data_IF_391022439214
#
_entry.id   IF_391022439214
#
_cell.length_a   1.000
_cell.length_b   1.000
_cell.length_c   1.000
_cell.angle_alpha   90.00
_cell.angle_beta   90.00
_cell.angle_gamma   90.00
#
_symmetry.space_group_name_H-M   'P 1'
#
loop_
_entity.id
_entity.type
_entity.pdbx_description
1 polymer ?
#
# COMPACT_ATOMS: atom_id res chain seq x y z
N UNK A 1 -31.78 66.26 -39.90
CA UNK A 1 -31.48 65.71 -38.47
C UNK A 1 -31.60 63.82 -39.06
N UNK A 2 -30.21 63.61 -38.79
CA UNK A 2 -29.24 62.11 -39.44
C UNK A 2 -29.67 60.93 -38.62
N UNK A 3 -30.77 60.11 -38.73
CA UNK A 3 -30.71 58.73 -37.58
C UNK A 3 -29.90 57.76 -38.27
N UNK A 4 -28.51 56.97 -37.12
CA UNK A 4 -28.01 56.34 -37.26
C UNK A 4 -28.18 54.83 -36.59
N UNK A 5 -28.48 54.31 -37.66
CA UNK A 5 -28.48 52.41 -37.94
C UNK A 5 -27.98 52.11 -37.19
N UNK A 6 -27.77 50.97 -35.93
CA UNK A 6 -26.69 50.38 -35.62
C UNK A 6 -26.63 49.09 -36.25
N UNK A 7 -25.88 48.42 -36.52
CA UNK A 7 -25.59 47.06 -37.22
C UNK A 7 -25.38 46.37 -35.81
N UNK A 8 -26.32 45.32 -35.42
CA UNK A 8 -25.99 44.26 -34.61
C UNK A 8 -25.43 42.77 -35.31
N UNK A 9 -24.00 42.88 -34.95
CA UNK A 9 -23.65 41.74 -35.51
C UNK A 9 -23.62 40.82 -34.35
N UNK A 10 -24.42 39.38 -35.09
CA UNK A 10 -24.54 38.10 -34.59
C UNK A 10 -23.33 37.03 -34.78
N UNK A 11 -22.66 37.09 -33.78
CA UNK A 11 -21.68 35.76 -33.73
C UNK A 11 -22.07 34.61 -33.53
N UNK A 12 -21.97 33.77 -34.50
CA UNK A 12 -21.75 32.01 -33.89
C UNK A 12 -21.09 31.60 -32.62
N UNK A 13 -21.94 31.33 -31.98
CA UNK A 13 -21.26 30.84 -30.13
C UNK A 13 -20.42 29.21 -31.39
N UNK A 14 -19.13 29.21 -31.12
CA UNK A 14 -19.09 27.75 -31.77
C UNK A 14 -19.31 26.75 -30.52
N UNK A 15 -20.31 25.77 -30.42
CA UNK A 15 -20.60 25.16 -28.97
C UNK A 15 -19.41 23.55 -29.67
N UNK A 16 -18.39 24.02 -28.40
CA UNK A 16 -17.65 22.95 -28.33
C UNK A 16 -18.15 21.97 -27.84
N UNK A 17 -18.55 21.06 -28.72
CA UNK A 17 -18.38 19.38 -28.80
C UNK A 17 -17.28 18.67 -27.21
N UNK A 18 -17.66 18.89 -26.22
CA UNK A 18 -17.02 18.09 -25.47
C UNK A 18 -17.25 16.51 -25.24
N UNK A 19 -17.01 15.36 -26.30
CA UNK A 19 -16.79 14.68 -26.39
C UNK A 19 -16.40 13.84 -24.81
N UNK A 20 -17.77 13.39 -24.18
CA UNK A 20 -16.87 12.83 -23.47
C UNK A 20 -16.40 11.56 -23.26
N UNK A 21 -14.92 10.79 -23.52
CA UNK A 21 -14.19 10.18 -23.72
C UNK A 21 -14.52 9.25 -21.78
N UNK A 22 -15.23 9.07 -21.46
CA UNK A 22 -15.81 8.13 -20.43
C UNK A 22 -15.61 6.46 -20.69
N UNK A 23 -14.22 6.33 -20.60
CA UNK A 23 -14.15 4.86 -20.75
C UNK A 23 -12.38 4.62 -20.18
N UNK A 24 -11.38 5.39 -20.54
CA UNK A 24 -10.05 5.47 -20.23
C UNK A 24 -9.12 6.01 -19.55
N UNK A 25 -9.87 6.56 -18.73
CA UNK A 25 -9.19 7.34 -17.15
C UNK A 25 -9.05 6.23 -16.28
N UNK A 26 -7.71 6.45 -15.94
CA UNK A 26 -7.10 5.61 -14.74
C UNK A 26 -7.63 6.31 -13.37
N UNK A 27 -7.60 5.53 -12.30
CA UNK A 27 -8.26 5.85 -11.09
C UNK A 27 -7.39 5.79 -10.11
N UNK A 28 -7.50 6.69 -9.42
CA UNK A 28 -6.44 6.91 -7.66
C UNK A 28 -6.99 6.97 -6.33
N UNK A 29 -7.13 5.86 -5.84
CA UNK A 29 -7.49 6.42 -4.16
C UNK A 29 -6.23 6.42 -3.27
N UNK A 30 -6.65 6.34 -2.20
CA UNK A 30 -5.30 6.25 -1.04
C UNK A 30 -6.16 5.37 0.08
N UNK A 31 -5.42 4.55 0.70
CA UNK A 31 -6.46 3.94 1.75
C UNK A 31 -4.54 4.09 3.03
N UNK A 32 -5.58 4.06 4.20
CA UNK A 32 -4.87 3.93 5.66
C UNK A 32 -4.97 2.52 5.96
N UNK A 33 -3.52 1.95 6.19
CA UNK A 33 -3.95 0.68 6.87
C UNK A 33 -3.34 0.87 8.39
N UNK A 34 -4.15 0.76 9.40
CA UNK A 34 -3.92 1.06 10.67
C UNK A 34 -3.70 -0.61 11.27
N UNK A 35 -2.61 -0.74 12.54
CA UNK A 35 -2.19 -1.89 13.18
C UNK A 35 -2.28 -1.85 14.68
N UNK A 36 -3.12 -2.05 15.00
CA UNK A 36 -3.58 -2.18 16.90
C UNK A 36 -2.91 -3.58 17.52
N UNK A 37 -1.95 -3.07 18.42
CA UNK A 37 -1.26 -4.09 19.08
C UNK A 37 -1.66 -4.04 20.45
N UNK A 38 -1.79 -4.66 21.41
CA UNK A 38 -1.78 -5.00 22.45
C UNK A 38 -0.83 -4.95 22.66
N UNK A 39 -0.44 -4.54 24.14
CA UNK A 39 0.93 -4.65 24.73
C UNK A 39 0.81 -4.41 26.61
N UNK A 40 1.77 -4.95 26.89
CA UNK A 40 1.75 -4.50 28.90
C UNK A 40 1.01 -3.27 29.20
N UNK A 41 1.95 -2.21 28.15
CA UNK A 41 1.58 -1.13 28.58
C UNK A 41 0.55 -0.49 27.99
N UNK A 42 -0.49 -1.45 27.32
CA UNK A 42 -1.59 -0.99 26.90
C UNK A 42 -1.67 -0.85 25.35
N UNK A 43 -2.49 -0.38 25.08
CA UNK A 43 -2.82 -0.45 23.29
C UNK A 43 -2.01 0.53 22.22
N UNK A 44 -1.22 -0.13 21.71
CA UNK A 44 -0.18 0.54 20.53
C UNK A 44 -0.95 0.68 19.13
N UNK A 45 -0.70 1.70 18.28
CA UNK A 45 -1.23 2.04 16.88
C UNK A 45 -0.24 2.57 16.17
N UNK A 46 -0.33 1.49 15.16
CA UNK A 46 0.94 2.51 13.77
C UNK A 46 -0.03 2.37 12.68
N UNK A 47 0.25 3.25 11.44
CA UNK A 47 -0.39 3.25 10.17
C UNK A 47 0.46 3.82 9.58
N UNK A 48 0.34 3.52 7.86
CA UNK A 48 0.86 4.30 7.03
C UNK A 48 -0.67 4.20 5.97
N UNK A 49 -0.64 5.54 5.39
CA UNK A 49 -1.48 6.21 4.42
C UNK A 49 -0.76 5.62 2.91
N UNK A 50 -0.71 4.70 1.77
CA UNK A 50 -0.78 4.09 0.90
C UNK A 50 -1.87 4.54 -0.48
N UNK A 51 -1.38 4.77 -1.74
CA UNK A 51 -1.84 5.13 -3.02
C UNK A 51 -1.83 4.29 -3.83
N UNK A 52 -3.04 3.84 -4.45
CA UNK A 52 -3.26 2.89 -5.21
C UNK A 52 -3.43 3.86 -6.46
N UNK A 53 -3.16 3.28 -8.03
CA UNK A 53 -3.88 4.11 -9.49
C UNK A 53 -3.58 2.65 -10.16
N UNK A 54 -4.75 2.64 -10.56
CA UNK A 54 -5.06 1.43 -11.56
C UNK A 54 -4.98 2.36 -12.94
N UNK A 55 -4.70 1.86 -13.78
CA UNK A 55 -4.82 2.61 -15.04
C UNK A 55 -4.87 1.32 -16.05
N UNK A 56 -5.95 1.92 -16.57
CA UNK A 56 -6.81 0.57 -18.10
C UNK A 56 -5.66 0.96 -19.22
N UNK A 57 -5.12 -0.44 -19.32
CA UNK A 57 -4.26 -0.60 -20.90
C UNK A 57 -5.11 -0.42 -22.21
N UNK A 58 -4.48 -0.53 -23.37
CA UNK A 58 -4.58 -0.90 -24.31
C UNK A 58 -4.93 -2.05 -25.27
N UNK A 59 -5.50 -3.23 -25.21
CA UNK A 59 -5.61 -4.22 -25.31
C UNK A 59 -5.23 -4.63 -26.86
N UNK A 60 -4.34 -5.00 -26.93
CA UNK A 60 -3.09 -5.24 -28.21
C UNK A 60 -3.48 -6.31 -28.73
N UNK A 61 -3.52 -7.55 -27.74
CA UNK A 61 -4.09 -9.13 -28.11
C UNK A 61 -4.79 -9.56 -27.40
N UNK A 62 -5.87 -10.31 -27.51
CA UNK A 62 -7.30 -10.81 -26.80
C UNK A 62 -6.65 -11.20 -25.38
N UNK A 63 -5.10 -11.97 -25.39
CA UNK A 63 -5.10 -12.74 -24.34
C UNK A 63 -4.08 -11.75 -23.09
N UNK A 64 -3.92 -10.17 -23.69
CA UNK A 64 -3.10 -9.23 -22.54
C UNK A 64 -4.31 -8.73 -22.06
N UNK A 65 -3.44 -9.25 -20.61
CA UNK A 65 -4.02 -8.27 -19.55
C UNK A 65 -3.59 -6.59 -19.58
N UNK A 66 -4.66 -5.92 -19.82
CA UNK A 66 -4.41 -4.53 -20.18
C UNK A 66 -4.37 -3.07 -18.86
N UNK A 67 -4.92 -3.72 -18.00
CA UNK A 67 -5.03 -3.06 -17.04
C UNK A 67 -3.36 -3.35 -15.99
N UNK A 68 -3.00 -2.25 -15.26
CA UNK A 68 -1.86 -2.24 -14.41
C UNK A 68 -2.17 -1.68 -13.55
N UNK A 69 -1.94 -1.85 -12.22
CA UNK A 69 -1.87 -1.55 -10.75
C UNK A 69 -0.65 -0.84 -10.06
N UNK A 70 -0.71 0.21 -9.96
CA UNK A 70 1.02 0.55 -9.26
C UNK A 70 0.56 1.33 -8.12
N UNK A 71 1.55 1.00 -7.01
CA UNK A 71 1.76 1.32 -5.47
C UNK A 71 2.49 2.19 -5.16
N UNK A 72 2.05 3.25 -4.38
CA UNK A 72 2.61 4.09 -4.04
C UNK A 72 2.95 4.48 -2.49
N UNK A 73 3.83 4.56 -1.64
CA UNK A 73 3.70 3.75 0.15
C UNK A 73 4.67 3.41 0.50
N UNK A 74 4.29 3.32 1.97
CA UNK A 74 5.84 2.53 3.10
C UNK A 74 4.97 1.50 3.93
N UNK A 75 5.55 0.75 4.56
CA UNK A 75 5.23 -0.79 5.41
C UNK A 75 4.31 0.26 7.08
N UNK A 76 3.48 0.12 6.99
CA UNK A 76 2.90 0.70 8.58
C UNK A 76 3.58 0.11 9.63
N UNK A 77 4.31 0.79 10.21
CA UNK A 77 5.02 0.88 11.80
C UNK A 77 3.84 1.15 13.01
N UNK A 78 4.89 0.19 13.58
CA UNK A 78 3.78 0.24 15.29
C UNK A 78 5.30 0.54 16.40
N UNK A 79 5.36 1.72 17.23
CA UNK A 79 6.72 1.30 18.01
C UNK A 79 5.76 1.04 19.45
N UNK A 80 6.91 0.06 19.97
CA UNK A 80 6.29 -0.85 20.82
C UNK A 80 7.34 -0.13 21.78
N UNK A 81 6.58 -0.36 23.38
CA UNK A 81 7.35 0.08 24.67
C UNK A 81 8.97 -0.50 24.56
N UNK A 82 9.31 -1.69 24.35
CA UNK A 82 10.11 -2.57 24.48
C UNK A 82 11.42 -1.61 24.13
N UNK A 83 11.21 -0.85 22.72
CA UNK A 83 11.92 -0.23 21.46
C UNK A 83 11.90 -0.92 20.46
N UNK A 84 11.19 -1.87 20.21
CA UNK A 84 11.08 -2.61 18.97
C UNK A 84 9.96 -2.02 18.17
N UNK A 85 10.33 -2.49 16.72
CA UNK A 85 9.23 -2.19 16.04
C UNK A 85 8.58 -2.97 15.07
N UNK A 86 7.37 -3.20 15.02
CA UNK A 86 6.54 -3.89 14.58
C UNK A 86 6.09 -3.34 13.07
N UNK A 87 6.82 -3.84 11.66
CA UNK A 87 6.52 -3.54 10.43
C UNK A 87 5.71 -4.07 9.51
N UNK A 88 4.52 -3.64 9.46
CA UNK A 88 3.07 -4.81 8.08
C UNK A 88 3.70 -3.74 6.86
N UNK A 89 4.14 -5.15 6.18
CA UNK A 89 5.00 -4.98 4.90
C UNK A 89 4.30 -4.23 3.47
N UNK A 90 4.49 -3.70 2.42
CA UNK A 90 3.79 -3.26 1.67
C UNK A 90 3.44 -4.90 0.50
N UNK A 91 4.53 -5.56 0.49
CA UNK A 91 4.50 -6.55 -0.40
C UNK A 91 5.11 -8.30 0.33
N UNK A 92 4.65 -9.21 -0.26
CA UNK A 92 4.13 -9.50 -2.21
C UNK A 92 2.44 -9.15 -1.42
N UNK A 93 2.11 -9.42 -0.14
CA UNK A 93 0.50 -10.12 0.61
C UNK A 93 -0.02 -8.76 0.61
N UNK A 94 0.88 -7.92 1.17
CA UNK A 94 -0.25 -6.22 1.31
C UNK A 94 -0.35 -5.48 -0.18
N UNK A 95 0.36 -6.58 -1.16
CA UNK A 95 -0.66 -5.43 -2.49
C UNK A 95 -1.71 -5.61 -2.87
N UNK A 96 -2.28 -6.46 -2.51
CA UNK A 96 -3.70 -7.11 -2.79
C UNK A 96 -4.47 -6.56 -1.57
N UNK A 97 -3.70 -6.39 -0.73
CA UNK A 97 -5.02 -5.99 0.50
C UNK A 97 -5.82 -4.81 -0.17
N UNK A 98 -6.02 -3.58 -0.77
CA UNK A 98 -6.96 -2.97 -1.41
C UNK A 98 -7.86 -3.40 -1.98
N UNK A 99 -7.33 -4.55 -3.09
CA UNK A 99 -8.48 -5.40 -4.02
C UNK A 99 -8.83 -6.15 -3.11
N UNK A 100 -9.18 -7.13 -2.18
CA UNK A 100 -9.73 -7.53 -0.97
C UNK A 100 -10.48 -7.31 -0.16
N UNK A 101 -9.93 -5.95 0.82
CA UNK A 101 -10.59 -4.73 1.50
C UNK A 101 -11.74 -4.14 0.68
N UNK A 102 -11.53 -3.68 -0.29
CA UNK A 102 -12.47 -3.06 -0.91
C UNK A 102 -12.84 -3.27 -2.30
N UNK A 103 -13.04 -4.49 -2.80
CA UNK A 103 -13.14 -5.18 -4.05
C UNK A 103 -12.07 -4.54 -5.22
N UNK A 104 -12.88 -4.91 -6.39
CA UNK A 104 -11.60 -4.82 -7.98
C UNK A 104 -11.84 -3.26 -8.21
N UNK A 105 -10.54 -2.85 -8.42
CA UNK A 105 -10.32 -1.02 -8.39
C UNK A 105 -11.24 -0.74 -9.83
N UNK A 106 -12.11 -1.26 -10.39
CA UNK A 106 -12.52 -1.34 -11.44
C UNK A 106 -14.24 -0.70 -11.38
N UNK A 107 -14.37 -0.75 -10.16
CA UNK A 107 -16.09 -0.98 -9.28
C UNK A 107 -16.76 0.25 -8.71
N UNK A 108 -15.60 0.16 -7.48
CA UNK A 108 -16.72 1.38 -6.58
C UNK A 108 -15.79 1.85 -5.59
N UNK A 109 -14.25 1.47 -5.38
CA UNK A 109 -13.36 1.07 -3.81
C UNK A 109 -13.46 2.68 -3.27
N UNK A 110 -13.02 3.81 -4.05
CA UNK A 110 -12.83 5.36 -3.50
C UNK A 110 -14.36 5.88 -3.13
N UNK A 111 -15.38 5.38 -2.67
CA UNK A 111 -16.74 6.27 -2.47
C UNK A 111 -16.97 5.24 -1.09
N UNK A 112 -16.68 4.23 -0.96
CA UNK A 112 -16.41 3.15 0.85
C UNK A 112 -16.25 3.87 1.92
N UNK A 113 -15.95 4.65 2.20
CA UNK A 113 -15.32 5.41 3.77
C UNK A 113 -14.82 4.14 4.73
N UNK A 114 -15.76 2.84 4.71
CA UNK A 114 -16.35 2.44 6.10
C UNK A 114 -14.88 1.54 6.61
N UNK A 115 -14.33 1.53 7.49
CA UNK A 115 -13.60 0.72 8.10
C UNK A 115 -13.30 -0.83 7.78
N UNK A 116 -12.35 -1.52 7.04
CA UNK A 116 -12.58 -2.85 6.97
C UNK A 116 -11.27 -3.27 8.12
N UNK A 117 -11.83 -4.61 8.46
CA UNK A 117 -10.88 -5.32 9.57
C UNK A 117 -10.74 -6.70 8.34
N UNK A 118 -9.18 -6.02 8.52
CA UNK A 118 -8.65 -7.34 7.67
C UNK A 118 -8.30 -8.95 8.48
N UNK A 119 -8.98 -9.97 7.90
CA UNK A 119 -8.48 -11.47 8.35
C UNK A 119 -7.29 -12.09 8.26
N UNK A 120 -6.78 -12.69 8.95
CA UNK A 120 -5.48 -13.35 8.54
C UNK A 120 -5.91 -14.49 7.72
N UNK A 121 -5.19 -15.02 6.37
CA UNK A 121 -5.39 -15.11 5.53
C UNK A 121 -5.75 -17.38 5.88
N UNK A 122 -6.16 -17.97 4.98
CA UNK A 122 -6.35 -19.04 5.64
C UNK A 122 -5.09 -20.25 4.57
N UNK A 123 -4.81 -21.24 5.12
CA UNK A 123 -3.90 -21.83 4.61
C UNK A 123 -3.94 -21.95 2.90
N UNK A 124 -4.96 -22.11 2.64
CA UNK A 124 -5.21 -22.40 1.08
C UNK A 124 -4.93 -21.01 0.48
N UNK A 125 -5.23 -19.99 0.78
CA UNK A 125 -5.22 -18.56 0.31
C UNK A 125 -3.51 -18.00 0.33
N UNK A 126 -3.02 -18.45 1.47
CA UNK A 126 -1.43 -18.22 1.50
C UNK A 126 -0.87 -19.79 0.62
N UNK A 127 -1.22 -20.95 0.41
CA UNK A 127 -0.74 -21.56 -0.80
C UNK A 127 -1.17 -20.89 -1.65
N UNK A 128 -1.55 -20.29 -2.68
CA UNK A 128 -1.71 -20.04 -3.72
C UNK A 128 -1.08 -18.31 -4.03
N UNK A 129 -0.65 -17.72 -2.91
CA UNK A 129 -0.41 -16.16 -2.44
C UNK A 129 -1.11 -15.12 -2.87
N UNK A 130 -2.69 -15.58 -2.94
CA UNK A 130 -4.00 -14.73 -2.70
C UNK A 130 -4.15 -13.73 -1.13
N UNK A 131 -3.52 -13.57 -0.75
CA UNK A 131 -3.73 -12.66 0.50
C UNK A 131 -3.29 -11.15 0.52
N UNK A 132 -4.80 -10.51 0.73
CA UNK A 132 -4.44 -9.07 1.10
C UNK A 132 -3.83 -8.91 2.82
N UNK A 133 -3.83 -10.04 4.05
CA UNK A 133 -3.00 -9.35 4.42
C UNK A 133 -1.44 -9.43 4.78
N UNK A 134 -0.74 -7.63 5.45
CA UNK A 134 -0.09 -7.55 5.19
C UNK A 134 1.25 -8.89 6.17
N UNK A 135 2.27 -8.94 5.23
CA UNK A 135 3.63 -10.03 6.33
C UNK A 135 4.06 -9.12 6.94
N UNK A 136 3.79 -9.84 8.36
CA UNK A 136 4.47 -8.72 9.77
C UNK A 136 6.14 -9.38 9.77
N UNK A 137 6.82 -8.37 9.95
CA UNK A 137 8.49 -8.62 10.08
C UNK A 137 8.26 -7.73 11.33
N UNK A 138 9.93 -8.07 12.01
CA UNK A 138 10.42 -7.18 13.00
C UNK A 138 12.05 -7.14 12.59
N UNK A 139 12.86 -6.15 12.82
CA UNK A 139 14.62 -6.46 12.96
C UNK A 139 15.08 -6.70 14.15
N UNK A 140 16.09 -7.71 14.81
CA UNK A 140 16.88 -7.69 15.74
C UNK A 140 17.19 -6.62 15.65
N UNK A 141 18.18 -6.16 14.96
CA UNK A 141 18.94 -5.13 14.86
C UNK A 141 18.13 -3.83 13.33
N UNK A 142 17.81 -3.16 13.81
CA UNK A 142 17.20 -2.37 13.15
C UNK A 142 17.94 -1.86 12.10
N UNK A 143 19.40 -1.42 12.53
CA UNK A 143 20.51 -1.22 11.96
C UNK A 143 21.24 -1.62 10.41
N UNK A 144 20.21 -3.13 10.72
CA UNK A 144 21.17 -3.97 9.98
C UNK A 144 19.97 -5.26 9.30
N UNK A 145 19.39 -4.82 7.95
CA UNK A 145 18.58 -5.49 7.18
C UNK A 145 18.25 -7.02 7.27
N UNK A 146 19.66 -7.29 7.10
CA UNK A 146 20.28 -8.76 7.18
C UNK A 146 19.24 -9.76 8.56
N UNK A 147 18.92 -9.00 9.62
CA UNK A 147 18.24 -9.60 10.87
C UNK A 147 16.99 -8.96 10.71
N UNK A 148 16.10 -9.23 9.78
CA UNK A 148 15.06 -9.33 9.47
C UNK A 148 14.28 -10.27 9.49
N UNK A 149 12.87 -10.94 10.65
CA UNK A 149 12.42 -11.81 10.67
C UNK A 149 11.31 -11.62 10.99
N UNK A 150 10.39 -12.70 10.26
CA UNK A 150 8.91 -12.88 10.14
C UNK A 150 8.19 -12.94 11.71
N UNK A 151 6.79 -12.31 12.02
CA UNK A 151 6.30 -12.36 13.13
C UNK A 151 5.22 -13.17 12.85
N UNK A 152 4.95 -13.58 13.58
CA UNK A 152 3.12 -14.78 13.84
C UNK A 152 2.73 -13.62 14.18
N UNK A 153 1.35 -13.70 13.57
CA UNK A 153 0.07 -12.76 13.93
C UNK A 153 -0.35 -13.19 14.75
N UNK A 154 -0.22 -14.49 14.87
CA UNK A 154 -1.39 -15.35 15.73
C UNK A 154 -0.28 -15.41 17.38
N UNK A 155 0.84 -15.34 17.43
CA UNK A 155 2.00 -15.19 18.54
C UNK A 155 2.84 -14.09 18.49
N UNK A 156 2.04 -13.17 18.67
CA UNK A 156 3.07 -11.57 18.83
C UNK A 156 4.26 -12.14 20.25
N UNK A 157 3.90 -12.19 21.28
CA UNK A 157 4.50 -12.99 22.58
C UNK A 157 5.55 -13.64 22.11
N UNK A 158 5.80 -14.21 21.41
CA UNK A 158 7.27 -14.86 20.50
C UNK A 158 8.48 -14.22 20.10
N UNK A 159 7.84 -12.88 19.69
CA UNK A 159 8.46 -12.11 19.14
C UNK A 159 8.99 -11.00 19.93
N UNK A 160 8.33 -10.14 20.46
CA UNK A 160 8.21 -9.01 21.57
C UNK A 160 7.98 -9.42 23.18
N UNK A 161 7.86 -10.86 23.77
CA UNK A 161 7.45 -11.31 24.52
C UNK A 161 6.23 -11.13 25.08
N UNK A 162 6.04 -11.43 26.92
CA UNK A 162 4.59 -11.91 26.95
C UNK A 162 3.71 -10.11 27.19
N UNK A 163 2.56 -10.39 26.83
CA UNK A 163 1.59 -9.75 26.73
C UNK A 163 1.30 -8.97 25.36
N UNK A 164 2.11 -9.14 24.49
CA UNK A 164 2.22 -8.67 23.18
C UNK A 164 1.12 -9.56 22.42
N UNK A 165 0.22 -9.11 21.60
CA UNK A 165 -0.54 -9.52 20.71
C UNK A 165 -1.14 -8.39 19.92
N UNK A 166 -1.49 -9.45 18.64
CA UNK A 166 -2.12 -8.51 17.37
C UNK A 166 -3.20 -8.40 17.96
N UNK A 167 -3.96 -7.09 18.16
CA UNK A 167 -5.58 -6.99 18.50
C UNK A 167 -6.64 -7.22 16.60
N UNK A 168 -6.20 -5.85 15.94
CA UNK A 168 -6.53 -5.94 14.55
C UNK A 168 -5.39 -5.59 13.50
N UNK A 169 -5.69 -5.39 12.15
CA UNK A 169 -5.34 -4.75 11.27
C UNK A 169 -6.53 -4.33 10.55
N UNK A 170 -6.54 -2.83 10.21
CA UNK A 170 -7.47 -2.68 9.11
C UNK A 170 -7.22 -1.55 8.31
N UNK A 171 -8.41 -1.56 7.17
CA UNK A 171 -7.92 -0.73 5.69
C UNK A 171 -9.36 0.33 5.53
N UNK A 172 -9.17 1.86 5.46
CA UNK A 172 -9.98 2.57 5.16
C UNK A 172 -9.56 3.38 4.00
N UNK A 173 -10.56 3.88 3.04
CA UNK A 173 -10.23 4.77 1.77
C UNK A 173 -10.33 6.14 2.70
N UNK A 174 -9.16 6.94 2.34
CA UNK A 174 -8.98 8.18 3.30
C UNK A 174 -8.36 9.20 2.31
N UNK A 175 -8.58 10.75 2.28
CA UNK A 175 -8.34 11.65 1.41
C UNK A 175 -6.68 12.54 2.32
N UNK A 176 -6.40 11.64 3.05
CA UNK A 176 -5.09 11.86 3.89
C UNK A 176 -3.67 11.34 2.48
N UNK A 177 -2.71 12.42 3.19
CA UNK A 177 -1.40 12.26 2.00
C UNK A 177 -0.78 11.22 2.50
N UNK A 178 0.10 10.51 1.37
CA UNK A 178 0.60 9.06 1.54
C UNK A 178 2.02 9.05 2.58
N UNK A 179 2.25 8.29 4.01
CA UNK A 179 2.99 8.84 5.22
C UNK A 179 4.24 8.25 4.23
N UNK A 180 5.34 8.85 4.54
CA UNK A 180 6.95 8.82 4.32
C UNK A 180 8.16 8.92 6.06
N UNK A 181 6.93 8.21 6.74
CA UNK A 181 8.10 8.21 7.56
C UNK A 181 9.29 6.40 8.16
N UNK A 182 9.27 5.61 7.31
CA UNK A 182 9.84 3.97 7.59
C UNK A 182 11.58 5.34 7.10
N UNK A 183 11.48 5.47 5.92
CA UNK A 183 13.17 6.11 5.81
C UNK A 183 13.83 6.63 7.04
N UNK A 184 12.72 7.40 7.83
CA UNK A 184 13.49 7.97 9.12
C UNK A 184 13.81 6.88 10.09
N UNK A 185 13.58 5.54 10.21
CA UNK A 185 13.27 4.54 10.78
C UNK A 185 14.05 3.48 10.20
N UNK A 186 14.34 3.36 9.33
CA UNK A 186 15.13 2.19 8.35
C UNK A 186 16.01 3.19 7.74
N UNK A 187 17.17 3.79 8.13
CA UNK A 187 18.30 4.80 7.59
C UNK A 187 18.84 4.41 6.49
N UNK A 188 19.17 2.77 6.56
CA UNK A 188 19.91 2.22 5.26
C UNK A 188 18.76 2.30 4.27
N UNK A 189 17.79 2.39 4.17
CA UNK A 189 16.80 2.39 3.27
C UNK A 189 17.44 3.65 2.00
N UNK A 190 17.79 4.33 2.05
CA UNK A 190 18.16 5.84 1.80
C UNK A 190 19.86 5.44 0.61
N UNK A 191 20.44 4.51 1.44
CA UNK A 191 21.59 4.36 0.58
C UNK A 191 21.63 2.93 0.03
N UNK A 192 20.80 2.05 0.17
CA UNK A 192 20.65 0.61 -0.12
C UNK A 192 20.76 0.29 -1.41
N UNK A 193 21.47 -0.18 -2.13
CA UNK A 193 21.94 -0.41 -3.93
C UNK A 193 21.50 -1.88 -3.93
N UNK A 194 21.43 -2.48 -3.46
CA UNK A 194 21.14 -3.39 -3.48
C UNK A 194 19.70 -4.19 -3.77
N UNK A 195 19.31 -5.27 -4.56
CA UNK A 195 17.99 -5.64 -5.14
C UNK A 195 17.29 -6.65 -3.78
N UNK A 196 17.71 -6.92 -2.79
CA UNK A 196 17.87 -7.93 -1.65
C UNK A 196 18.34 -7.33 -0.32
N UNK A 197 17.79 -7.85 0.80
CA UNK A 197 18.11 -7.41 2.04
C UNK A 197 19.68 -8.30 2.57
N UNK A 198 19.86 -9.26 1.93
CA UNK A 198 20.58 -10.51 1.91
C UNK A 198 21.23 -10.26 0.49
N UNK A 199 22.06 -9.37 -0.04
CA UNK A 199 22.47 -9.40 -1.36
C UNK A 199 23.90 -10.37 -1.90
N UNK A 200 24.17 -10.94 -0.61
CA UNK A 200 25.23 -12.15 -0.88
C UNK A 200 24.43 -13.73 -0.56
N UNK A 201 22.99 -13.89 -0.91
CA UNK A 201 22.21 -15.09 -0.69
C UNK A 201 22.62 -15.72 -1.80
N UNK A 202 22.52 -16.97 -1.74
CA UNK A 202 22.91 -18.42 -2.64
C UNK A 202 21.77 -18.79 -3.24
N UNK A 203 21.69 -19.23 -4.43
CA UNK A 203 20.60 -19.70 -5.41
C UNK A 203 19.21 -20.40 -4.20
N UNK A 204 20.04 -20.93 -3.47
CA UNK A 204 19.02 -21.84 -2.42
C UNK A 204 18.75 -21.11 -1.34
N UNK A 205 18.97 -19.85 -0.78
CA UNK A 205 18.57 -19.47 0.64
C UNK A 205 17.11 -18.69 0.24
N UNK A 206 16.14 -18.73 1.16
CA UNK A 206 14.63 -18.73 1.29
C UNK A 206 14.56 -18.03 2.43
N UNK A 207 15.32 -17.79 3.15
CA UNK A 207 15.77 -17.00 4.27
C UNK A 207 14.89 -15.35 3.71
N UNK A 208 13.97 -14.73 4.97
CA UNK A 208 13.40 -13.48 4.50
C UNK A 208 14.83 -12.48 4.17
N UNK A 209 15.77 -11.99 4.20
CA UNK A 209 16.55 -11.84 3.73
C UNK A 209 17.09 -11.93 2.59
N UNK A 210 16.85 -12.86 2.30
CA UNK A 210 17.15 -13.88 0.68
C UNK A 210 15.96 -13.23 -0.62
N UNK A 211 14.87 -12.94 0.50
CA UNK A 211 13.75 -12.88 -0.47
C UNK A 211 13.41 -11.42 -0.69
N UNK A 212 13.14 -10.86 0.22
CA UNK A 212 12.56 -9.15 0.46
C UNK A 212 13.70 -7.77 -0.13
N UNK A 213 12.86 -7.29 -0.32
CA UNK A 213 13.75 -6.16 -1.12
C UNK A 213 13.69 -4.59 -0.23
N UNK A 214 13.97 -3.50 -0.46
CA UNK A 214 13.55 -2.21 0.09
C UNK A 214 12.17 -1.68 -0.44
N UNK A 215 12.25 -2.35 -1.52
CA UNK A 215 10.44 -1.86 -2.29
C UNK A 215 9.32 -2.62 -1.26
N UNK A 216 9.48 -3.60 -0.37
CA UNK A 216 8.43 -4.46 0.59
C UNK A 216 8.30 -3.35 1.43
N UNK A 217 9.55 -2.29 2.07
CA UNK A 217 9.31 -1.23 2.99
C UNK A 217 8.56 0.00 2.38
N UNK A 218 9.03 0.43 1.13
CA UNK A 218 8.84 1.65 0.48
C UNK A 218 8.94 1.63 -1.19
N UNK A 219 7.72 2.26 -1.70
CA UNK A 219 7.47 2.52 -2.98
C UNK A 219 7.42 3.28 -3.57
N UNK A 220 7.75 4.02 -4.62
CA UNK A 220 7.18 5.00 -5.63
C UNK A 220 7.48 6.07 -4.54
N UNK A 221 8.37 6.51 -3.13
CA UNK A 221 8.11 7.82 -2.47
C UNK A 221 9.29 8.42 -3.10
N UNK A 222 9.09 9.79 -3.09
CA UNK A 222 10.39 10.73 -3.80
C UNK A 222 11.62 10.90 -2.68
#
# INVERSE_FOLDING_TARGET
>A
MMARRGVMGVLPGAAAAVLGGCGMMGHTYRYKLTVEVETPEGLRTGYAVREVTWSPGVQITPEADTASMTHRGEAAMVDLPNGQVLFALMSPDGQETPMLAFGSARQTAWSDDSVKVLEPPTPIETAYGQSGYPRLVRFRDIADPKTVEKVDPANLAASFGPGYRLKRITAQIVSEDVTEKVKTQLRWLSGYPEPKLNPKHGPDDWSLPAILDPGDFVRNLK
#
